data_IF_305045882439
#
_entry.id   IF_305045882439
#
_cell.length_a   1.000
_cell.length_b   1.000
_cell.length_c   1.000
_cell.angle_alpha   90.00
_cell.angle_beta   90.00
_cell.angle_gamma   90.00
#
_symmetry.space_group_name_H-M   'P 1'
#
loop_
_entity.id
_entity.type
_entity.pdbx_description
1 polymer ?
#
# COMPACT_ATOMS: atom_id res chain seq x y z
N UNK A 1 -10.97 -20.01 0.48
CA UNK A 1 -11.07 -19.13 0.32
C UNK A 1 -12.37 -18.35 0.24
N UNK A 2 -13.08 -17.36 0.61
CA UNK A 2 -14.55 -17.15 0.40
C UNK A 2 -14.66 -16.19 -1.16
N UNK A 3 -15.68 -16.41 -1.21
CA UNK A 3 -16.03 -15.10 -2.18
C UNK A 3 -15.66 -13.64 -1.82
N UNK A 4 -16.07 -13.39 -0.96
CA UNK A 4 -15.27 -12.37 -0.50
C UNK A 4 -14.18 -11.74 -0.43
N UNK A 5 -13.17 -12.87 -0.01
CA UNK A 5 -11.75 -13.01 -0.11
C UNK A 5 -11.41 -12.71 -1.12
N UNK A 6 -11.73 -13.53 -2.36
CA UNK A 6 -11.21 -13.44 -3.47
C UNK A 6 -11.69 -11.72 -4.25
N UNK A 7 -12.75 -11.09 -3.79
CA UNK A 7 -12.94 -9.45 -4.13
C UNK A 7 -12.14 -7.99 -3.63
N UNK A 8 -12.26 -8.76 -2.22
CA UNK A 8 -10.90 -8.44 -1.66
C UNK A 8 -9.52 -8.55 -2.56
N UNK A 9 -9.04 -9.29 -2.67
CA UNK A 9 -8.11 -9.95 -3.40
C UNK A 9 -7.99 -9.33 -4.84
N UNK A 10 -9.00 -9.12 -5.47
CA UNK A 10 -9.03 -8.39 -6.70
C UNK A 10 -8.97 -6.97 -6.89
N UNK A 11 -9.66 -6.29 -6.07
CA UNK A 11 -9.44 -4.65 -5.31
C UNK A 11 -8.25 -4.57 -4.70
N UNK A 12 -7.23 -5.20 -4.07
CA UNK A 12 -6.16 -5.36 -3.46
C UNK A 12 -5.03 -5.03 -4.94
N UNK A 13 -5.03 -6.19 -5.74
CA UNK A 13 -4.06 -6.01 -6.59
C UNK A 13 -4.67 -4.89 -7.94
N UNK A 14 -5.72 -4.51 -7.95
CA UNK A 14 -6.01 -3.51 -8.94
C UNK A 14 -5.66 -2.05 -8.54
N UNK A 15 -5.69 -2.17 -6.74
CA UNK A 15 -4.97 -0.82 -6.18
C UNK A 15 -3.52 -0.70 -6.24
N UNK A 16 -2.85 -1.53 -5.86
CA UNK A 16 -1.38 -1.81 -5.69
C UNK A 16 -0.64 -1.62 -7.45
N UNK A 17 -1.50 -2.16 -8.81
CA UNK A 17 -1.31 -1.49 -10.36
C UNK A 17 -1.49 -0.53 -10.43
N UNK A 18 -2.61 0.40 -9.57
CA UNK A 18 -2.62 1.96 -10.31
C UNK A 18 -2.03 2.68 -8.92
N UNK A 19 -1.47 2.76 -7.71
CA UNK A 19 -0.75 3.02 -6.63
C UNK A 19 0.63 2.65 -6.15
N UNK A 20 1.10 1.54 -6.66
CA UNK A 20 2.59 0.92 -6.31
C UNK A 20 2.15 0.43 -4.79
N UNK A 21 2.87 -0.18 -3.90
CA UNK A 21 2.82 -0.87 -3.03
C UNK A 21 3.22 -0.06 -1.41
N UNK A 22 4.05 0.88 -2.14
CA UNK A 22 3.98 2.08 -1.07
C UNK A 22 2.45 2.47 -0.61
N UNK A 23 1.32 2.53 -1.43
CA UNK A 23 0.66 3.09 -1.24
C UNK A 23 -0.51 2.63 -0.04
N UNK A 24 -0.07 1.13 0.25
CA UNK A 24 -0.57 0.04 1.61
C UNK A 24 0.27 0.07 2.75
N UNK A 25 1.08 0.76 2.93
CA UNK A 25 2.37 1.09 3.86
C UNK A 25 1.73 1.42 4.95
N UNK A 26 1.99 1.23 6.22
CA UNK A 26 1.33 1.85 7.45
C UNK A 26 2.19 3.21 7.20
N UNK A 27 3.74 3.27 6.76
CA UNK A 27 4.54 4.65 6.85
C UNK A 27 4.47 5.30 5.68
N UNK A 28 3.62 5.28 5.15
CA UNK A 28 3.04 6.08 3.66
C UNK A 28 2.68 7.61 3.88
N UNK A 29 3.49 8.43 2.89
CA UNK A 29 3.12 9.60 2.75
C UNK A 29 2.59 9.69 1.25
N UNK A 30 1.88 10.95 1.02
CA UNK A 30 0.97 11.38 -0.28
C UNK A 30 2.41 12.61 -0.72
N UNK A 31 2.75 12.25 -2.26
CA UNK A 31 3.61 13.50 -2.27
C UNK A 31 3.05 13.31 -3.91
N UNK A 32 3.33 14.49 -4.57
CA UNK A 32 3.45 14.71 -6.46
C UNK A 32 4.39 13.11 -7.32
N UNK A 33 5.31 12.77 -6.25
CA UNK A 33 5.46 11.55 -7.20
C UNK A 33 4.81 10.06 -6.69
N UNK A 34 3.43 10.28 -5.93
CA UNK A 34 2.66 9.21 -5.34
C UNK A 34 2.70 8.67 -4.08
N UNK A 35 2.87 7.79 -3.53
CA UNK A 35 3.07 7.57 -2.03
C UNK A 35 4.91 6.75 -1.68
N UNK A 36 5.19 7.39 -0.83
CA UNK A 36 6.64 7.19 -0.75
C UNK A 36 6.91 6.67 0.84
N UNK A 37 7.90 6.58 1.88
CA UNK A 37 7.69 5.91 2.95
C UNK A 37 7.70 7.96 3.53
N UNK A 38 7.28 8.30 4.81
CA UNK A 38 7.34 9.78 5.25
C UNK A 38 8.49 10.13 5.94
N UNK A 39 9.88 9.37 5.38
CA UNK A 39 10.98 10.02 6.03
C UNK A 39 11.97 10.25 4.47
N UNK A 40 11.37 10.13 3.49
CA UNK A 40 12.35 10.27 1.96
C UNK A 40 11.10 10.33 0.45
N UNK A 41 10.64 10.96 0.59
CA UNK A 41 9.40 11.14 -0.55
C UNK A 41 10.14 11.14 -1.76
N UNK A 42 11.37 11.69 -2.02
CA UNK A 42 11.65 11.74 -3.34
C UNK A 42 12.23 10.61 -3.94
N UNK A 43 12.47 9.30 -2.74
CA UNK A 43 13.18 7.58 -2.99
C UNK A 43 12.34 7.16 -3.65
N UNK A 44 13.63 6.71 -5.21
CA UNK A 44 12.89 5.56 -5.75
C UNK A 44 13.62 4.38 -5.57
N UNK A 45 12.16 3.74 -5.49
CA UNK A 45 12.54 2.06 -4.31
C UNK A 45 11.69 1.64 -3.68
N UNK A 46 11.69 0.54 -3.27
CA UNK A 46 11.18 -0.08 -2.28
C UNK A 46 11.94 -0.07 -0.31
N UNK A 47 11.35 -0.20 0.15
CA UNK A 47 12.25 -0.07 1.72
C UNK A 47 12.89 -1.24 1.70
N UNK A 48 12.68 -2.34 1.19
CA UNK A 48 13.21 -3.70 1.24
C UNK A 48 14.56 -3.47 0.75
N UNK A 49 14.90 -2.92 -0.37
CA UNK A 49 15.98 -2.79 -0.98
C UNK A 49 17.47 -2.28 -0.19
N UNK A 50 17.44 -1.44 0.89
CA UNK A 50 18.21 -1.09 1.31
C UNK A 50 18.98 -1.14 2.85
N UNK A 51 17.43 -1.83 3.57
CA UNK A 51 17.73 -1.82 4.87
C UNK A 51 17.24 -0.68 5.66
N UNK A 52 17.68 0.74 4.85
CA UNK A 52 17.77 2.17 5.44
C UNK A 52 16.29 2.49 6.14
N UNK A 53 15.28 1.70 5.49
CA UNK A 53 13.62 2.66 6.13
C UNK A 53 13.24 1.47 6.86
N UNK A 54 12.23 1.97 8.02
CA UNK A 54 11.58 0.93 8.43
C UNK A 54 10.85 -0.23 7.41
N UNK A 55 11.53 -1.37 8.03
CA UNK A 55 10.77 -2.75 6.91
C UNK A 55 8.97 -2.03 6.78
N UNK A 56 8.71 -2.86 5.64
CA UNK A 56 7.18 -2.42 5.40
C UNK A 56 6.63 -3.06 6.23
N UNK A 57 5.48 -2.45 6.41
CA UNK A 57 4.58 -2.80 7.38
C UNK A 57 2.96 -2.51 6.57
N UNK A 58 2.08 -3.24 6.65
CA UNK A 58 0.65 -3.00 6.08
C UNK A 58 0.17 -2.29 6.93
N UNK A 59 -1.02 -1.40 5.99
CA UNK A 59 -1.69 -0.65 7.00
C UNK A 59 -3.15 -0.98 7.41
N UNK A 60 -3.28 -1.71 8.29
CA UNK A 60 -4.24 -2.37 8.38
C UNK A 60 -5.93 -1.57 8.27
N UNK A 61 -5.81 -0.36 8.02
CA UNK A 61 -6.67 0.55 8.03
C UNK A 61 -7.34 0.59 6.51
N UNK A 62 -6.03 0.33 5.44
CA UNK A 62 -6.27 0.22 4.43
C UNK A 62 -6.96 -1.00 3.66
N UNK A 63 -6.56 -2.41 4.48
CA UNK A 63 -6.97 -3.10 4.26
C UNK A 63 -8.52 -3.43 4.75
N UNK A 64 -8.75 -2.72 5.49
CA UNK A 64 -10.39 -2.50 6.11
C UNK A 64 -10.66 -1.76 5.04
N UNK A 65 -10.46 -0.90 4.42
CA UNK A 65 -11.60 0.03 3.29
C UNK A 65 -11.41 -0.73 2.26
N UNK A 66 -10.88 -1.66 1.85
CA UNK A 66 -11.09 -3.09 0.66
C UNK A 66 -11.90 -3.87 1.09
N UNK A 67 -12.10 -4.19 2.23
CA UNK A 67 -12.99 -4.71 2.18
C UNK A 67 -14.44 -4.39 2.04
N UNK A 68 -14.66 -3.24 2.36
CA UNK A 68 -16.33 -2.48 2.97
C UNK A 68 -16.21 -1.88 1.64
N UNK A 69 -15.64 -1.39 0.30
CA UNK A 69 -15.99 -0.51 -0.29
C UNK A 69 -17.21 -0.74 -1.51
N UNK A 70 -17.95 -1.45 -0.94
CA UNK A 70 -19.47 -2.14 -1.37
C UNK A 70 -20.40 -0.85 -1.22
N UNK A 71 -20.17 0.27 -1.47
CA UNK A 71 -21.12 1.08 -1.96
C UNK A 71 -21.55 1.35 -3.53
#
# INVERSE_FOLDING_TARGET
>A
MTGAELRMQKRYRSYLEKHGRCSVCLFRATGTAGFHCKGWPDRAGTCDTDSKLPVFRFDDAVLEGMRDAQH
#
